data_IF_766924690204
#
_entry.id   IF_766924690204
#
_cell.length_a   1.000
_cell.length_b   1.000
_cell.length_c   1.000
_cell.angle_alpha   90.00
_cell.angle_beta   90.00
_cell.angle_gamma   90.00
#
_symmetry.space_group_name_H-M   'P 1'
#
loop_
_entity.id
_entity.type
_entity.pdbx_description
1 polymer ?
#
# COMPACT_ATOMS: atom_id res chain seq x y z
N UNK A 1 36.62 -36.52 -86.38
CA UNK A 1 36.98 -35.32 -86.86
C UNK A 1 35.85 -34.70 -85.73
N UNK A 2 36.21 -34.25 -84.57
CA UNK A 2 36.65 -33.50 -83.80
C UNK A 2 37.39 -33.51 -82.52
N UNK A 3 37.95 -32.59 -82.13
CA UNK A 3 38.77 -32.31 -81.13
C UNK A 3 38.12 -32.01 -79.72
N UNK A 4 38.48 -32.70 -78.84
CA UNK A 4 37.62 -32.61 -77.45
C UNK A 4 39.13 -31.77 -76.51
N UNK A 5 38.86 -30.64 -76.05
CA UNK A 5 39.40 -30.04 -75.39
C UNK A 5 39.19 -30.16 -74.11
N UNK A 6 40.07 -30.82 -73.31
CA UNK A 6 39.97 -31.01 -71.55
C UNK A 6 40.46 -29.26 -71.39
N UNK A 7 39.30 -28.95 -70.06
CA UNK A 7 39.68 -27.68 -69.47
C UNK A 7 39.41 -28.30 -68.01
N UNK A 8 41.01 -28.04 -67.59
CA UNK A 8 40.93 -28.48 -66.27
C UNK A 8 40.77 -27.35 -65.00
N UNK A 9 39.46 -27.38 -64.58
CA UNK A 9 38.90 -26.12 -63.67
C UNK A 9 39.68 -26.41 -62.28
N UNK A 10 40.53 -25.25 -61.85
CA UNK A 10 41.30 -25.19 -60.69
C UNK A 10 40.31 -24.70 -59.25
N UNK A 11 40.54 -24.94 -58.45
CA UNK A 11 39.91 -24.71 -57.21
C UNK A 11 40.74 -24.04 -56.64
N UNK A 12 40.33 -22.53 -56.45
CA UNK A 12 41.10 -21.86 -55.79
C UNK A 12 39.94 -21.95 -54.51
N UNK A 13 40.74 -22.25 -53.33
CA UNK A 13 40.37 -22.31 -51.91
C UNK A 13 40.62 -20.73 -51.92
N UNK A 14 39.05 -19.87 -51.61
CA UNK A 14 39.48 -18.45 -51.05
C UNK A 14 39.84 -18.55 -50.01
N UNK A 15 40.79 -18.32 -48.97
CA UNK A 15 40.97 -17.96 -47.77
C UNK A 15 40.17 -16.77 -47.71
N UNK A 16 38.86 -16.89 -47.08
CA UNK A 16 38.80 -15.75 -45.87
C UNK A 16 39.31 -15.18 -45.24
N UNK A 17 39.70 -13.71 -45.41
CA UNK A 17 40.38 -13.21 -43.87
C UNK A 17 39.61 -13.24 -42.92
N UNK A 18 40.04 -13.70 -41.75
CA UNK A 18 39.80 -13.70 -40.63
C UNK A 18 39.88 -12.03 -40.28
N UNK A 19 38.50 -11.19 -40.54
CA UNK A 19 38.31 -9.81 -40.15
C UNK A 19 38.07 -10.03 -38.74
N UNK A 20 39.50 -9.93 -38.03
CA UNK A 20 39.69 -9.51 -36.60
C UNK A 20 38.92 -8.32 -36.93
N UNK A 21 38.21 -8.52 -36.00
CA UNK A 21 36.84 -7.00 -34.95
C UNK A 21 38.17 -6.12 -34.38
N UNK A 22 38.48 -5.13 -35.59
CA UNK A 22 39.31 -3.63 -35.63
C UNK A 22 38.34 -3.00 -34.34
N UNK A 23 39.29 -3.08 -33.46
CA UNK A 23 38.03 -1.83 -32.14
C UNK A 23 37.87 -0.42 -32.26
N UNK A 24 36.72 -0.68 -32.24
CA UNK A 24 35.90 0.49 -33.13
C UNK A 24 36.06 2.06 -32.44
N UNK A 25 37.16 2.17 -31.82
CA UNK A 25 38.17 3.16 -31.26
C UNK A 25 39.19 3.82 -32.18
N UNK A 26 39.48 4.79 -32.43
CA UNK A 26 40.87 4.90 -32.74
C UNK A 26 41.91 5.62 -32.10
N UNK A 27 41.36 5.56 -30.61
CA UNK A 27 41.82 6.15 -29.28
C UNK A 27 42.30 5.06 -28.48
N UNK A 28 42.04 3.62 -28.81
CA UNK A 28 42.22 2.64 -28.36
C UNK A 28 41.19 2.85 -26.31
N UNK A 29 40.40 3.41 -26.61
CA UNK A 29 39.82 3.93 -25.10
C UNK A 29 38.72 2.88 -25.28
N UNK A 30 38.37 1.77 -24.40
CA UNK A 30 37.44 0.48 -24.05
C UNK A 30 36.34 1.36 -23.91
N UNK A 31 35.35 1.18 -25.01
CA UNK A 31 34.05 1.94 -24.83
C UNK A 31 33.33 1.27 -23.58
N UNK A 32 32.99 0.46 -23.40
CA UNK A 32 32.35 -0.87 -22.46
C UNK A 32 32.30 -2.23 -22.95
N UNK A 33 32.18 -2.98 -22.04
CA UNK A 33 32.60 -5.08 -22.34
C UNK A 33 30.72 -5.19 -22.09
N UNK A 34 30.22 -6.26 -22.60
CA UNK A 34 29.19 -7.71 -22.38
C UNK A 34 29.21 -8.18 -20.96
N UNK A 35 28.83 -8.11 -20.17
CA UNK A 35 28.49 -8.27 -18.74
C UNK A 35 27.48 -9.72 -19.17
N UNK A 36 26.69 -9.75 -19.89
CA UNK A 36 25.73 -11.30 -20.01
C UNK A 36 24.81 -10.62 -21.48
N UNK A 37 24.45 -11.62 -22.05
CA UNK A 37 23.44 -11.60 -23.20
C UNK A 37 21.99 -11.75 -22.61
N UNK A 38 21.01 -10.76 -22.93
CA UNK A 38 19.66 -11.60 -22.20
C UNK A 38 18.94 -11.11 -23.43
N UNK A 39 18.12 -12.58 -23.69
CA UNK A 39 17.23 -12.79 -25.45
C UNK A 39 18.08 -11.91 -26.48
N UNK A 40 17.34 -10.67 -26.63
CA UNK A 40 17.85 -9.64 -27.79
C UNK A 40 18.17 -8.90 -27.30
N UNK A 41 18.44 -8.52 -25.89
CA UNK A 41 19.62 -7.54 -25.25
C UNK A 41 20.97 -7.93 -24.69
N UNK A 42 21.44 -6.52 -24.10
CA UNK A 42 23.00 -6.93 -23.17
C UNK A 42 22.83 -6.23 -22.05
N UNK A 43 23.62 -6.88 -20.71
CA UNK A 43 24.15 -5.95 -19.67
C UNK A 43 25.39 -5.64 -19.81
N UNK A 44 25.55 -4.58 -20.13
CA UNK A 44 26.96 -3.97 -19.73
C UNK A 44 27.87 -3.96 -18.75
N UNK A 45 29.17 -4.27 -18.61
CA UNK A 45 30.24 -4.60 -17.56
C UNK A 45 29.95 -2.98 -16.43
N UNK A 46 29.61 -1.85 -17.08
CA UNK A 46 29.57 -0.31 -16.79
C UNK A 46 28.38 -0.60 -15.69
N UNK A 47 26.82 -1.29 -16.14
CA UNK A 47 25.79 -1.23 -15.47
C UNK A 47 25.72 -2.03 -14.19
N UNK A 48 26.74 -3.68 -14.72
CA UNK A 48 27.05 -4.64 -13.16
C UNK A 48 27.74 -3.49 -12.18
N UNK A 49 28.81 -2.71 -13.03
CA UNK A 49 30.03 -2.27 -11.80
C UNK A 49 29.29 -1.60 -10.86
N UNK A 50 28.51 -0.15 -11.69
CA UNK A 50 27.56 0.73 -10.79
C UNK A 50 26.68 0.15 -9.66
N UNK A 51 26.13 -0.82 -10.37
CA UNK A 51 25.15 -1.77 -9.29
C UNK A 51 25.87 -2.26 -8.00
N UNK A 52 26.90 -3.21 -8.20
CA UNK A 52 27.93 -3.33 -7.27
C UNK A 52 28.97 -2.75 -6.31
N UNK A 53 28.53 -1.33 -6.92
CA UNK A 53 29.40 0.23 -6.03
C UNK A 53 28.18 0.23 -5.04
N UNK A 54 27.01 0.68 -5.89
CA UNK A 54 25.69 1.02 -5.02
C UNK A 54 25.92 0.17 -4.00
N UNK A 55 25.40 -0.80 -4.20
CA UNK A 55 25.21 -2.16 -3.25
C UNK A 55 26.39 -1.88 -2.21
N UNK A 56 27.67 -1.81 -2.57
CA UNK A 56 28.60 -2.08 -1.50
C UNK A 56 28.85 -0.64 -0.24
N UNK A 57 28.32 0.86 -1.04
CA UNK A 57 28.29 2.26 -0.45
C UNK A 57 27.67 1.91 0.74
N UNK A 58 25.90 1.55 -0.04
CA UNK A 58 24.65 1.45 0.95
C UNK A 58 24.44 0.49 1.96
N UNK A 59 25.34 -0.32 2.07
CA UNK A 59 25.91 -1.76 3.00
C UNK A 59 26.74 -1.07 3.83
N UNK A 60 27.90 -0.17 3.64
CA UNK A 60 29.35 0.64 3.93
C UNK A 60 28.29 1.27 5.22
N UNK A 61 27.51 2.20 4.74
CA UNK A 61 26.63 3.17 5.16
C UNK A 61 25.83 2.75 6.23
N UNK A 62 25.10 1.81 6.35
CA UNK A 62 24.32 1.26 7.07
C UNK A 62 25.00 0.29 7.90
N UNK A 63 26.32 -0.49 7.54
CA UNK A 63 27.10 -1.16 8.38
C UNK A 63 26.56 -2.91 8.48
N UNK A 64 25.73 -3.02 7.31
CA UNK A 64 25.45 -4.39 6.75
C UNK A 64 27.39 -4.72 6.11
N UNK A 65 27.20 -6.32 6.97
CA UNK A 65 27.65 -6.87 6.14
C UNK A 65 27.78 -7.74 4.86
N UNK A 66 28.83 -7.43 4.46
CA UNK A 66 28.32 -8.37 3.14
C UNK A 66 28.49 -9.74 2.92
N UNK A 67 28.36 -10.33 1.65
CA UNK A 67 28.74 -11.85 1.78
C UNK A 67 30.07 -11.85 0.89
N UNK A 68 30.68 -12.39 0.38
CA UNK A 68 32.13 -12.63 0.41
C UNK A 68 31.80 -12.49 -1.42
N UNK A 69 33.07 -11.34 -1.99
CA UNK A 69 33.24 -11.14 -3.17
C UNK A 69 32.29 -11.40 -4.51
N UNK A 70 32.79 -13.05 -4.64
CA UNK A 70 32.20 -13.90 -5.67
C UNK A 70 30.68 -14.27 -5.80
N UNK A 71 30.24 -14.08 -4.43
CA UNK A 71 28.82 -14.36 -3.78
C UNK A 71 28.16 -13.19 -4.39
N UNK A 72 28.96 -12.16 -3.81
CA UNK A 72 27.82 -10.61 -3.69
C UNK A 72 28.15 -10.46 -5.77
N UNK A 73 28.91 -10.43 -6.30
CA UNK A 73 29.04 -10.13 -7.35
C UNK A 73 27.96 -11.15 -8.61
N UNK A 74 27.75 -12.50 -7.83
CA UNK A 74 27.18 -13.46 -8.61
C UNK A 74 25.67 -12.99 -8.55
N UNK A 75 25.24 -12.05 -7.20
CA UNK A 75 24.06 -11.75 -6.99
C UNK A 75 23.94 -10.60 -7.63
N UNK A 76 24.53 -9.69 -7.71
CA UNK A 76 24.52 -8.08 -8.31
C UNK A 76 24.36 -8.89 -9.77
N UNK A 77 24.94 -9.80 -10.49
CA UNK A 77 24.73 -10.20 -11.82
C UNK A 77 23.31 -10.61 -11.85
N UNK A 78 23.11 -11.31 -11.31
CA UNK A 78 21.60 -11.75 -11.73
C UNK A 78 20.64 -11.35 -11.13
N UNK A 79 20.67 -10.26 -10.38
CA UNK A 79 19.89 -8.49 -10.40
C UNK A 79 19.96 -8.02 -11.41
N UNK A 80 20.95 -7.78 -11.69
CA UNK A 80 20.85 -6.93 -13.39
C UNK A 80 20.40 -7.74 -14.59
N UNK A 81 20.82 -8.74 -14.64
CA UNK A 81 19.96 -9.51 -15.65
C UNK A 81 18.77 -9.97 -15.62
N UNK A 82 18.18 -10.27 -14.20
CA UNK A 82 16.68 -9.84 -14.10
C UNK A 82 16.04 -8.61 -14.07
N UNK A 83 16.24 -7.47 -13.87
CA UNK A 83 16.19 -6.04 -14.42
C UNK A 83 16.15 -6.35 -16.13
N UNK A 84 16.59 -6.33 -16.67
CA UNK A 84 16.93 -6.08 -17.98
C UNK A 84 15.81 -7.10 -18.44
N UNK A 85 15.41 -8.34 -18.02
CA UNK A 85 14.37 -9.52 -18.48
C UNK A 85 12.97 -8.75 -18.23
N UNK A 86 12.89 -7.95 -16.91
CA UNK A 86 11.46 -6.79 -17.21
C UNK A 86 11.83 -5.82 -17.94
N UNK A 87 12.69 -4.97 -18.16
CA UNK A 87 11.98 -3.86 -18.82
C UNK A 87 12.03 -4.81 -20.46
N UNK A 88 12.55 -5.66 -20.77
CA UNK A 88 12.44 -6.46 -22.33
C UNK A 88 10.89 -6.58 -21.99
N UNK A 89 10.03 -7.35 -21.39
CA UNK A 89 9.02 -7.67 -20.98
C UNK A 89 8.21 -6.87 -21.06
N UNK A 90 8.50 -5.36 -20.02
CA UNK A 90 7.34 -3.66 -20.75
C UNK A 90 7.49 -3.45 -21.40
N UNK A 91 8.19 -3.07 -22.48
CA UNK A 91 8.80 -3.08 -23.93
C UNK A 91 7.70 -3.88 -24.57
N UNK A 92 7.91 -5.04 -24.40
CA UNK A 92 7.11 -6.23 -25.24
C UNK A 92 5.65 -5.85 -25.21
N UNK A 93 4.75 -5.21 -23.80
CA UNK A 93 3.67 -5.48 -23.67
C UNK A 93 2.96 -3.68 -24.13
N UNK A 94 4.71 -2.89 -24.26
CA UNK A 94 3.94 -1.43 -24.64
C UNK A 94 4.03 -0.81 -23.76
N UNK A 95 4.14 -0.69 -22.77
CA UNK A 95 4.81 -0.55 -21.19
C UNK A 95 5.43 1.08 -21.38
N UNK A 96 5.01 1.78 -21.42
CA UNK A 96 5.54 3.30 -21.35
C UNK A 96 5.19 4.32 -20.13
N UNK A 97 6.42 4.41 -19.39
CA UNK A 97 6.47 5.69 -18.69
C UNK A 97 6.22 7.29 -19.22
N UNK A 98 5.19 8.09 -19.31
CA UNK A 98 4.95 9.30 -19.75
C UNK A 98 5.97 10.25 -18.76
N UNK A 99 6.29 11.20 -19.77
CA UNK A 99 6.86 12.55 -18.65
C UNK A 99 5.83 12.97 -17.89
N UNK A 100 4.76 12.94 -17.52
CA UNK A 100 3.85 13.30 -17.00
C UNK A 100 3.89 12.49 -15.37
N UNK A 101 3.64 11.28 -15.45
CA UNK A 101 3.49 10.27 -14.78
C UNK A 101 5.20 10.28 -14.03
N UNK A 102 6.53 10.11 -14.48
CA UNK A 102 7.36 10.32 -14.11
C UNK A 102 8.02 11.64 -13.10
N UNK A 103 7.24 12.67 -13.88
CA UNK A 103 7.24 14.56 -13.26
C UNK A 103 6.29 14.09 -12.26
N UNK A 104 5.20 13.80 -11.62
CA UNK A 104 4.63 13.35 -10.56
C UNK A 104 5.25 12.99 -9.30
N UNK A 105 5.92 11.77 -9.69
CA UNK A 105 7.18 11.08 -8.91
C UNK A 105 8.23 11.80 -8.41
N UNK A 106 8.66 12.45 -8.97
CA UNK A 106 9.50 13.23 -8.91
C UNK A 106 9.34 14.52 -8.36
N UNK A 107 8.30 15.00 -8.29
CA UNK A 107 7.41 16.11 -7.51
C UNK A 107 7.32 15.84 -6.03
N UNK A 108 6.83 14.65 -5.95
CA UNK A 108 6.74 13.54 -4.33
C UNK A 108 8.07 13.98 -3.98
N UNK A 109 9.10 13.49 -4.43
CA UNK A 109 10.19 12.93 -3.94
C UNK A 109 10.94 14.47 -3.55
N UNK A 110 11.00 15.26 -4.64
CA UNK A 110 10.87 16.59 -4.13
C UNK A 110 9.99 17.49 -2.57
N UNK A 111 9.00 17.43 -2.46
CA UNK A 111 8.45 17.91 -1.84
C UNK A 111 8.55 16.65 -0.62
N UNK A 112 9.13 15.90 -0.16
CA UNK A 112 9.34 14.91 0.59
C UNK A 112 10.77 15.44 1.52
N UNK A 113 11.58 16.01 0.17
CA UNK A 113 13.25 16.67 0.49
C UNK A 113 13.14 17.98 0.67
N UNK A 114 11.86 18.65 0.94
CA UNK A 114 11.26 20.10 1.39
C UNK A 114 11.47 21.02 0.04
N UNK A 115 11.67 20.77 -1.15
CA UNK A 115 11.50 21.60 -2.28
C UNK A 115 10.56 21.17 -3.51
N UNK A 116 10.81 21.86 -4.19
CA UNK A 116 9.76 21.48 -5.19
C UNK A 116 10.47 21.13 -6.66
N UNK A 117 9.39 20.67 -7.70
CA UNK A 117 10.25 19.43 -8.92
C UNK A 117 11.41 20.65 -9.63
N UNK A 118 11.37 22.00 -9.72
CA UNK A 118 11.84 22.62 -10.41
C UNK A 118 13.75 23.09 -9.41
N UNK A 119 13.82 22.56 -8.17
CA UNK A 119 14.31 22.99 -7.53
C UNK A 119 15.06 21.27 -6.89
N UNK A 120 14.62 20.15 -7.84
CA UNK A 120 15.32 18.70 -7.13
C UNK A 120 16.60 18.63 -7.85
N UNK A 121 17.08 19.24 -8.91
CA UNK A 121 18.49 19.21 -10.24
C UNK A 121 19.34 19.61 -8.77
N UNK A 122 19.10 20.61 -8.05
CA UNK A 122 20.05 21.64 -7.54
C UNK A 122 19.96 20.69 -6.05
N UNK A 123 18.95 20.34 -5.62
CA UNK A 123 19.19 19.11 -4.02
C UNK A 123 19.68 18.38 -4.63
N UNK A 124 19.86 17.56 -5.52
CA UNK A 124 20.81 16.23 -5.85
C UNK A 124 21.86 16.70 -5.95
N UNK A 125 22.27 17.43 -6.66
CA UNK A 125 23.69 18.52 -6.89
C UNK A 125 24.55 18.33 -5.64
N UNK A 126 23.69 18.89 -4.47
CA UNK A 126 24.40 19.13 -3.13
C UNK A 126 24.87 17.92 -2.74
N UNK A 127 24.31 16.65 -2.75
CA UNK A 127 24.50 15.48 -2.65
C UNK A 127 25.59 14.54 -3.79
N UNK A 128 26.07 15.38 -4.69
CA UNK A 128 26.80 14.68 -5.92
C UNK A 128 26.14 13.92 -7.14
N UNK A 129 24.51 13.90 -6.95
CA UNK A 129 23.76 12.75 -7.52
C UNK A 129 23.47 13.66 -8.91
N UNK A 130 23.81 13.43 -9.96
CA UNK A 130 23.74 13.81 -11.18
C UNK A 130 22.11 13.63 -11.49
N UNK A 131 21.84 14.34 -11.88
CA UNK A 131 19.62 14.91 -11.76
C UNK A 131 19.48 14.00 -13.63
N UNK A 132 20.20 13.76 -14.27
CA UNK A 132 19.36 13.02 -15.15
C UNK A 132 19.99 11.38 -15.35
N UNK A 133 20.84 10.77 -14.75
CA UNK A 133 20.83 9.46 -14.31
C UNK A 133 19.82 9.67 -13.21
N UNK A 134 19.70 9.88 -11.97
CA UNK A 134 18.85 9.66 -11.69
C UNK A 134 17.47 9.91 -11.88
N UNK A 135 17.15 10.75 -13.19
CA UNK A 135 15.00 10.71 -13.88
C UNK A 135 15.52 9.47 -14.93
N UNK A 136 16.83 9.18 -15.31
CA UNK A 136 16.54 7.61 -15.74
C UNK A 136 16.51 6.35 -15.18
N UNK A 137 17.13 6.15 -14.02
CA UNK A 137 16.73 5.42 -13.10
C UNK A 137 15.67 5.06 -12.29
N UNK A 138 14.56 6.18 -12.13
CA UNK A 138 13.16 6.45 -11.42
C UNK A 138 12.35 5.82 -12.65
N UNK A 139 12.91 6.77 -14.05
CA UNK A 139 11.74 6.21 -15.04
C UNK A 139 11.88 4.19 -14.84
N UNK A 140 12.96 3.79 -14.78
CA UNK A 140 12.98 2.32 -15.10
C UNK A 140 12.35 1.76 -13.35
N UNK A 141 12.41 2.25 -12.51
CA UNK A 141 12.21 1.85 -11.31
C UNK A 141 10.14 1.77 -11.15
N UNK A 142 9.92 3.23 -11.79
CA UNK A 142 8.07 3.17 -12.34
C UNK A 142 7.96 2.40 -13.24
N UNK A 143 8.63 1.90 -14.68
CA UNK A 143 8.60 0.93 -15.31
C UNK A 143 8.28 -0.39 -14.59
N UNK A 144 9.30 -0.70 -13.69
CA UNK A 144 9.06 -2.30 -13.08
C UNK A 144 8.22 -1.74 -12.25
N UNK A 145 8.13 -1.57 -11.92
CA UNK A 145 6.47 -0.99 -10.26
C UNK A 145 5.65 -1.27 -11.45
N UNK A 146 5.05 -0.72 -12.17
CA UNK A 146 3.84 -0.69 -13.43
C UNK A 146 4.10 -2.14 -14.21
N UNK A 147 4.95 -2.29 -14.32
CA UNK A 147 4.79 -3.66 -15.01
C UNK A 147 4.31 -5.17 -13.57
N UNK A 148 4.83 -5.17 -12.61
CA UNK A 148 5.08 -5.84 -11.73
C UNK A 148 2.78 -5.82 -11.06
N UNK A 149 2.34 -4.66 -11.01
CA UNK A 149 0.87 -4.05 -10.90
C UNK A 149 0.02 -4.94 -11.91
N UNK A 150 1.03 -4.75 -13.22
CA UNK A 150 0.19 -5.65 -14.19
C UNK A 150 0.05 -6.89 -14.49
N UNK A 151 1.69 -7.57 -14.07
CA UNK A 151 1.80 -8.85 -14.54
C UNK A 151 1.64 -10.02 -13.24
N UNK A 152 1.72 -9.09 -12.01
CA UNK A 152 1.47 -9.95 -10.71
C UNK A 152 0.05 -9.40 -9.87
N UNK A 153 0.11 -7.98 -9.63
CA UNK A 153 -1.35 -7.64 -8.24
C UNK A 153 -2.48 -7.75 -9.38
N UNK A 154 -2.64 -7.31 -10.54
CA UNK A 154 -4.29 -7.60 -10.72
C UNK A 154 -4.25 -8.98 -10.77
N UNK A 155 -3.53 -10.10 -11.26
CA UNK A 155 -3.94 -11.45 -11.26
C UNK A 155 -4.39 -11.86 -9.94
N UNK A 156 -3.81 -11.42 -8.57
CA UNK A 156 -4.13 -11.80 -7.15
C UNK A 156 -5.29 -11.57 -6.99
N UNK A 157 -6.37 -13.11 -7.42
CA UNK A 157 -7.35 -13.19 -7.10
C UNK A 157 -7.40 -13.56 -5.25
N UNK A 158 -8.45 -12.87 -4.69
CA UNK A 158 -9.13 -12.62 -3.05
C UNK A 158 -10.41 -13.71 -3.37
N UNK A 159 -10.43 -14.90 -2.84
CA UNK A 159 -11.83 -15.54 -2.71
C UNK A 159 -12.39 -15.36 -1.63
N UNK A 160 -13.83 -15.31 -1.96
CA UNK A 160 -14.49 -15.18 -0.33
C UNK A 160 -14.43 -16.01 0.64
N UNK A 161 -14.24 -17.08 0.45
CA UNK A 161 -13.80 -17.89 1.56
C UNK A 161 -12.43 -17.77 1.89
N UNK A 162 -11.49 -17.21 1.37
CA UNK A 162 -10.36 -16.48 2.46
C UNK A 162 -10.39 -15.40 3.10
N UNK A 163 -11.78 -14.16 2.44
CA UNK A 163 -11.95 -13.52 2.94
C UNK A 163 -12.86 -13.75 4.66
N UNK A 164 -13.40 -14.80 4.57
CA UNK A 164 -14.52 -15.22 5.66
C UNK A 164 -13.50 -16.28 6.75
N UNK A 165 -12.76 -16.90 6.45
CA UNK A 165 -11.15 -17.35 6.91
C UNK A 165 -10.60 -16.31 7.58
N UNK A 166 -10.11 -15.34 7.20
CA UNK A 166 -9.91 -13.80 7.48
C UNK A 166 -10.53 -13.58 8.28
N UNK A 167 -11.71 -12.82 8.07
CA UNK A 167 -12.63 -12.01 9.69
C UNK A 167 -12.48 -13.22 10.79
N UNK A 168 -12.91 -14.82 10.33
CA UNK A 168 -12.91 -15.29 11.26
C UNK A 168 -12.01 -15.43 12.60
N UNK A 169 -10.61 -15.39 11.50
CA UNK A 169 -9.09 -15.61 12.48
C UNK A 169 -9.22 -14.21 13.05
N UNK A 170 -9.52 -12.76 12.64
CA UNK A 170 -9.32 -11.81 13.32
C UNK A 170 -10.27 -11.56 14.42
N UNK A 171 -11.49 -12.25 14.50
CA UNK A 171 -12.83 -12.20 15.49
C UNK A 171 -12.24 -13.28 16.84
N UNK A 172 -11.16 -14.48 16.04
CA UNK A 172 -10.85 -15.51 17.12
C UNK A 172 -9.76 -14.81 17.94
N UNK A 173 -8.85 -14.03 17.44
CA UNK A 173 -7.98 -13.67 17.94
C UNK A 173 -7.49 -12.07 17.65
N UNK A 174 -8.72 -11.66 18.73
CA UNK A 174 -8.37 -9.93 18.54
C UNK A 174 -7.40 -9.57 19.66
N UNK A 175 -7.09 -10.50 20.35
CA UNK A 175 -5.55 -10.67 21.38
C UNK A 175 -4.58 -10.22 20.42
N UNK A 176 -4.18 -11.02 19.58
CA UNK A 176 -3.04 -11.74 18.86
C UNK A 176 -2.89 -10.02 17.86
N UNK A 177 -4.47 -9.83 17.41
CA UNK A 177 -4.16 -8.56 16.37
C UNK A 177 -4.10 -7.35 16.42
N UNK A 178 -4.03 -7.35 18.21
CA UNK A 178 -4.23 -5.88 18.69
C UNK A 178 -3.02 -5.20 19.77
N UNK A 179 -3.02 -3.94 19.69
CA UNK A 179 -1.59 -3.18 20.45
C UNK A 179 -2.53 -2.43 21.79
N UNK A 180 -2.09 -2.85 23.11
CA UNK A 180 -2.13 -2.83 24.13
C UNK A 180 -1.52 -2.22 24.93
N UNK A 181 -1.94 -1.23 25.37
CA UNK A 181 -0.92 0.09 26.61
C UNK A 181 -1.72 -1.10 27.98
N UNK A 182 -0.79 -1.32 28.55
CA UNK A 182 -1.06 -2.28 29.58
C UNK A 182 -0.74 -1.48 31.46
N UNK A 183 -1.39 -1.43 31.93
CA UNK A 183 -1.00 -1.53 33.39
C UNK A 183 -0.79 -2.53 34.60
N UNK A 184 -0.46 -3.42 35.33
CA UNK A 184 -0.61 -4.85 36.07
C UNK A 184 -0.05 -4.94 37.32
N UNK A 185 -1.19 -4.78 38.31
CA UNK A 185 -0.80 -5.29 39.67
C UNK A 185 -0.43 -6.85 39.86
N UNK A 186 0.43 -7.15 40.67
CA UNK A 186 0.93 -8.61 41.15
C UNK A 186 1.48 -8.68 42.56
N UNK A 187 0.29 -9.29 42.85
CA UNK A 187 0.53 -9.52 44.33
C UNK A 187 0.91 -11.35 44.65
N UNK A 188 2.34 -11.07 45.25
CA UNK A 188 2.89 -12.48 45.55
C UNK A 188 2.12 -13.40 46.31
N UNK A 189 2.18 -14.50 45.99
CA UNK A 189 1.89 -16.08 47.13
C UNK A 189 3.15 -16.63 47.32
N UNK A 190 3.53 -16.82 48.93
CA UNK A 190 4.48 -17.95 49.49
C UNK A 190 4.26 -19.60 48.87
N UNK A 191 5.03 -19.94 48.22
CA UNK A 191 5.40 -21.14 47.66
C UNK A 191 3.95 -22.22 48.58
N UNK A 192 4.54 -22.12 49.83
CA UNK A 192 3.27 -23.12 50.32
C UNK A 192 2.61 -22.42 50.76
N UNK A 193 1.73 -21.48 50.29
CA UNK A 193 0.64 -20.73 50.84
C UNK A 193 -0.85 -21.79 51.56
N UNK A 194 -1.46 -21.36 52.79
CA UNK A 194 -2.18 -22.48 52.85
C UNK A 194 -3.57 -21.87 52.81
N UNK A 195 -4.44 -22.41 52.21
CA UNK A 195 -5.76 -22.30 51.50
C UNK A 195 -6.41 -21.03 52.20
N UNK A 196 -6.00 -20.43 53.47
CA UNK A 196 -6.87 -19.13 54.32
C UNK A 196 -5.99 -17.90 53.84
N UNK A 197 -4.60 -18.15 53.70
CA UNK A 197 -3.70 -17.27 52.67
C UNK A 197 -3.88 -16.68 51.26
N UNK A 198 -3.94 -17.37 50.92
CA UNK A 198 -4.93 -17.82 49.06
C UNK A 198 -6.11 -16.41 49.55
N UNK A 199 -7.29 -17.46 49.98
CA UNK A 199 -8.44 -16.52 50.04
C UNK A 199 -8.15 -15.13 50.88
N UNK A 200 -7.55 -14.95 51.65
CA UNK A 200 -7.12 -13.44 51.75
C UNK A 200 -6.54 -12.38 50.64
N UNK A 201 -5.66 -13.20 50.54
CA UNK A 201 -4.54 -12.57 49.11
C UNK A 201 -6.07 -11.99 47.71
N UNK A 202 -6.62 -13.04 47.26
CA UNK A 202 -7.68 -13.04 46.56
C UNK A 202 -9.05 -11.80 47.34
N UNK A 203 -9.26 -11.95 48.47
CA UNK A 203 -10.37 -10.96 49.19
C UNK A 203 -9.64 -9.25 49.29
N UNK A 204 -8.42 -9.19 49.22
CA UNK A 204 -7.25 -7.66 48.97
C UNK A 204 -7.47 -7.98 47.43
N UNK A 205 -7.22 -8.86 46.85
CA UNK A 205 -7.46 -8.32 45.17
C UNK A 205 -8.50 -7.83 44.70
N UNK A 206 -9.80 -8.39 45.05
CA UNK A 206 -10.94 -7.97 44.39
C UNK A 206 -11.29 -6.37 45.21
N UNK A 207 -10.85 -6.06 46.66
CA UNK A 207 -10.78 -5.09 47.07
C UNK A 207 -10.12 -3.81 46.10
N UNK A 208 -8.76 -3.95 45.50
CA UNK A 208 -8.36 -3.30 44.48
C UNK A 208 -8.87 -3.12 43.28
N UNK A 209 -9.40 -4.27 42.99
CA UNK A 209 -10.34 -4.27 41.52
C UNK A 209 -11.36 -3.44 41.46
N UNK A 210 -12.58 -3.49 43.17
CA UNK A 210 -13.39 -2.40 43.09
C UNK A 210 -13.28 -1.37 43.16
N UNK A 211 -12.25 -0.88 44.40
CA UNK A 211 -11.77 0.53 44.23
C UNK A 211 -10.86 1.28 42.78
N UNK A 212 -10.50 0.11 41.85
CA UNK A 212 -9.93 0.41 40.32
C UNK A 212 -11.16 1.04 39.50
N UNK A 213 -12.44 0.22 39.65
CA UNK A 213 -13.21 0.19 38.82
C UNK A 213 -14.61 1.49 39.48
N UNK A 214 -14.26 1.72 40.83
CA UNK A 214 -14.89 2.65 41.37
C UNK A 214 -13.97 4.49 41.18
N UNK A 215 -13.32 4.22 40.21
CA UNK A 215 -12.60 5.07 39.73
C UNK A 215 -11.21 5.35 40.48
N UNK A 216 -10.57 5.21 41.28
CA UNK A 216 -9.16 5.20 41.84
C UNK A 216 -8.09 5.08 41.48
N UNK A 217 -7.10 6.11 41.38
CA UNK A 217 -6.01 6.16 40.59
C UNK A 217 -5.21 4.45 40.38
N UNK A 218 -5.63 3.72 39.50
CA UNK A 218 -4.60 2.45 39.33
C UNK A 218 -3.75 2.53 39.62
N UNK A 219 -2.77 3.49 39.22
CA UNK A 219 -1.32 4.01 39.31
C UNK A 219 -1.54 4.12 40.49
N UNK A 220 -1.76 4.81 41.56
CA UNK A 220 -1.38 4.62 42.79
C UNK A 220 -2.02 3.94 43.97
N UNK A 221 -2.55 2.41 43.05
CA UNK A 221 -2.85 1.08 43.54
C UNK A 221 -1.98 0.01 43.16
N UNK A 222 -1.40 0.74 42.46
CA UNK A 222 0.14 -0.40 41.85
C UNK A 222 0.85 -0.35 42.59
N UNK A 223 1.48 1.28 42.73
CA UNK A 223 2.39 1.96 43.83
C UNK A 223 2.05 1.29 45.31
N UNK A 224 1.07 1.39 45.28
CA UNK A 224 0.98 0.95 46.97
C UNK A 224 0.91 -0.65 46.93
N UNK A 225 0.49 -1.58 45.99
CA UNK A 225 0.28 -2.78 46.25
C UNK A 225 0.44 -4.02 45.57
N UNK A 226 1.21 -3.66 44.40
CA UNK A 226 2.11 -4.31 43.59
C UNK A 226 3.49 -4.59 44.47
N UNK A 227 3.66 -5.84 43.64
CA UNK A 227 5.16 -6.41 44.16
C UNK A 227 5.59 -6.85 42.92
N UNK A 228 5.20 -6.35 41.76
CA UNK A 228 6.13 -6.36 40.26
C UNK A 228 6.68 -5.51 40.30
N UNK A 229 7.63 -5.69 39.05
CA UNK A 229 8.77 -4.81 38.80
C UNK A 229 8.29 -3.48 38.73
N UNK A 230 7.59 -2.85 38.17
CA UNK A 230 6.86 -1.92 37.58
C UNK A 230 6.08 -0.69 38.42
N UNK A 231 5.83 -1.59 40.04
CA UNK A 231 4.87 -0.94 41.09
C UNK A 231 5.19 0.32 41.44
N UNK A 232 6.02 0.81 41.07
CA UNK A 232 6.72 2.37 41.65
C UNK A 232 6.51 2.95 40.18
N UNK A 233 6.50 2.93 38.97
CA UNK A 233 6.12 2.96 37.42
C UNK A 233 4.60 2.91 37.84
N UNK A 234 3.96 2.74 38.28
CA UNK A 234 2.46 2.38 38.26
C UNK A 234 2.00 1.67 37.98
N UNK A 235 2.97 0.47 37.64
CA UNK A 235 2.73 -0.53 37.25
C UNK A 235 2.23 -0.89 35.79
N UNK A 236 2.68 0.28 34.71
CA UNK A 236 2.78 0.27 33.77
C UNK A 236 3.45 -0.53 32.60
N UNK A 237 3.04 -1.10 32.22
CA UNK A 237 3.73 -2.26 30.88
C UNK A 237 4.32 -1.43 29.50
N UNK A 238 3.37 -0.51 29.20
CA UNK A 238 3.52 0.17 28.09
C UNK A 238 2.70 -0.23 27.35
N UNK A 239 3.36 0.40 26.12
CA UNK A 239 2.75 -0.77 24.21
C UNK A 239 3.29 -1.91 24.21
N UNK A 240 2.12 -2.88 23.82
CA UNK A 240 2.78 -3.66 23.67
C UNK A 240 2.07 -4.43 22.58
N UNK A 241 2.29 -5.18 21.41
CA UNK A 241 1.72 -5.89 20.81
C UNK A 241 1.22 -7.17 21.06
N UNK A 242 -0.52 -7.55 20.57
CA UNK A 242 -0.95 -8.73 21.12
C UNK A 242 0.18 -9.87 21.09
N UNK A 243 0.64 -10.33 20.03
CA UNK A 243 1.88 -11.36 20.34
C UNK A 243 2.69 -11.33 21.13
N UNK A 244 3.16 -10.39 22.17
CA UNK A 244 4.36 -9.86 23.01
C UNK A 244 3.56 -10.15 24.55
N UNK A 245 2.05 -10.03 24.18
CA UNK A 245 1.40 -9.95 25.35
C UNK A 245 1.74 -11.84 26.20
N UNK A 246 1.98 -11.24 27.75
CA UNK A 246 1.96 -12.87 28.13
C UNK A 246 0.77 -13.82 28.13
N UNK A 247 1.23 -15.08 27.70
CA UNK A 247 -0.02 -15.65 27.72
C UNK A 247 -1.15 -16.11 28.49
N UNK A 248 -0.71 -15.77 30.44
CA UNK A 248 -1.29 -15.85 31.03
C UNK A 248 -2.10 -14.55 30.90
N UNK A 249 -2.29 -13.60 29.97
CA UNK A 249 -2.71 -12.39 30.39
C UNK A 249 -4.17 -12.34 28.75
N UNK A 250 -3.98 -13.66 28.04
CA UNK A 250 -4.26 -13.70 26.89
C UNK A 250 -6.15 -13.96 26.76
N UNK A 251 -6.12 -14.70 27.68
CA UNK A 251 -7.47 -15.06 27.98
C UNK A 251 -7.76 -14.03 28.79
N UNK A 252 -7.59 -13.29 29.33
CA UNK A 252 -8.11 -12.05 30.30
C UNK A 252 -8.47 -10.65 29.74
N UNK A 253 -7.53 -10.82 28.69
CA UNK A 253 -7.43 -9.56 27.79
C UNK A 253 -8.85 -9.81 26.27
N UNK A 254 -9.10 -10.61 26.28
CA UNK A 254 -10.05 -11.53 25.02
C UNK A 254 -10.98 -10.58 24.90
N UNK A 255 -12.04 -10.57 26.46
CA UNK A 255 -13.31 -9.63 26.74
C UNK A 255 -13.22 -7.99 27.40
N UNK A 256 -12.02 -7.92 26.77
CA UNK A 256 -11.78 -6.87 27.59
C UNK A 256 -11.46 -5.52 26.74
N UNK A 257 -11.98 -3.94 26.98
CA UNK A 257 -11.92 -2.74 26.24
C UNK A 257 -11.04 -1.87 26.94
N UNK A 258 -10.64 -0.61 25.91
CA UNK A 258 -10.20 0.46 27.11
C UNK A 258 -10.39 0.84 27.69
N UNK A 259 -10.06 0.80 28.95
CA UNK A 259 -9.81 1.62 30.53
C UNK A 259 -10.55 0.19 31.51
N UNK A 260 -10.86 -0.88 30.51
CA UNK A 260 -11.66 -2.09 32.31
C UNK A 260 -10.33 -2.61 32.66
N UNK A 261 -11.01 -2.71 33.89
CA UNK A 261 -9.59 -3.17 34.87
C UNK A 261 -10.45 -5.26 35.10
N UNK A 262 -9.45 -6.44 34.70
CA UNK A 262 -9.73 -7.25 35.13
C UNK A 262 -10.70 -8.25 36.61
N UNK A 263 -10.76 -9.41 36.81
CA UNK A 263 -11.19 -9.94 37.79
C UNK A 263 -9.60 -10.36 38.28
N UNK A 264 -9.44 -10.25 39.27
CA UNK A 264 -8.48 -10.79 40.09
C UNK A 264 -8.26 -12.59 39.24
N UNK A 265 -6.33 -12.62 38.45
CA UNK A 265 -6.47 -13.78 38.14
C UNK A 265 -5.31 -14.55 39.01
N UNK A 266 -5.35 -15.42 39.35
CA UNK A 266 -4.75 -16.27 40.27
C UNK A 266 -3.72 -17.13 39.56
N UNK A 267 -2.42 -17.58 39.73
CA UNK A 267 -1.48 -18.22 39.14
C UNK A 267 -0.90 -19.04 40.49
N UNK A 268 0.05 -19.60 40.30
CA UNK A 268 0.54 -21.09 40.95
C UNK A 268 1.52 -20.18 42.34
N UNK A 269 2.21 -18.50 42.01
CA UNK A 269 3.08 -17.80 42.95
C UNK A 269 2.27 -16.75 43.08
N UNK A 270 1.70 -16.22 42.44
CA UNK A 270 1.21 -14.42 42.08
C UNK A 270 -0.32 -14.69 42.08
N UNK A 271 -1.52 -13.33 42.05
CA UNK A 271 -2.46 -12.56 41.91
C UNK A 271 -2.50 -12.01 41.21
N UNK A 272 -2.75 -11.77 39.90
CA UNK A 272 -2.44 -10.69 38.90
C UNK A 272 -3.52 -10.16 38.60
N UNK A 273 -3.85 -8.37 38.49
CA UNK A 273 -4.96 -7.60 37.92
C UNK A 273 -4.69 -6.92 37.12
N UNK A 274 -4.89 -7.02 35.62
CA UNK A 274 -4.74 -6.13 34.64
C UNK A 274 -5.40 -5.30 34.29
N UNK A 275 -5.10 -3.63 33.90
CA UNK A 275 -5.97 -2.81 33.29
C UNK A 275 -5.39 -2.56 32.06
N UNK A 276 -6.49 -2.41 30.45
CA UNK A 276 -6.14 -2.00 29.77
C UNK A 276 -6.57 -0.51 29.91
N UNK A 277 -4.84 0.16 29.67
CA UNK A 277 -5.21 1.88 29.39
C UNK A 277 -5.57 2.26 28.04
N UNK A 278 -5.33 1.44 27.33
CA UNK A 278 -5.65 2.22 25.66
C UNK A 278 -5.53 0.16 24.82
N UNK A 279 -5.98 0.31 23.69
CA UNK A 279 -5.82 -0.32 22.32
C UNK A 279 -6.10 0.13 21.45
N UNK A 280 -5.01 -0.49 20.36
CA UNK A 280 -5.53 -0.18 18.93
C UNK A 280 -5.24 -1.28 18.06
N UNK A 281 -5.68 -1.65 16.95
CA UNK A 281 -6.08 -2.50 16.38
C UNK A 281 -7.18 -3.74 16.12
N UNK A 282 -7.74 -3.60 17.72
CA UNK A 282 -9.35 -4.17 17.43
C UNK A 282 -10.05 -2.98 16.26
N UNK A 283 -10.80 -4.28 15.84
CA UNK A 283 -11.95 -3.71 14.42
C UNK A 283 -12.99 -2.54 15.26
N UNK A 284 -12.74 -1.20 15.46
CA UNK A 284 -13.75 -0.55 16.25
C UNK A 284 -14.65 -0.51 15.84
N UNK A 285 -15.68 -0.55 16.00
CA UNK A 285 -17.12 0.13 15.51
C UNK A 285 -16.73 1.07 14.66
N UNK A 286 -16.70 1.30 13.47
CA UNK A 286 -16.94 2.00 13.04
C UNK A 286 -18.42 2.60 11.68
N UNK A 287 -18.77 3.61 12.15
CA UNK A 287 -20.22 4.32 11.90
C UNK A 287 -19.50 5.63 11.06
N UNK A 288 -20.26 5.84 9.58
CA UNK A 288 -20.11 6.68 8.66
C UNK A 288 -21.06 7.36 8.08
N UNK A 289 -21.42 8.49 8.21
CA UNK A 289 -22.43 9.13 7.42
C UNK A 289 -22.56 9.07 6.33
N UNK A 290 -23.74 8.37 5.37
CA UNK A 290 -24.19 8.66 4.03
C UNK A 290 -25.30 9.43 3.56
N UNK A 291 -24.62 9.72 2.49
CA UNK A 291 -26.08 10.51 1.60
C UNK A 291 -26.67 9.79 0.29
N UNK A 292 -27.63 9.72 0.42
CA UNK A 292 -28.30 9.46 -0.69
C UNK A 292 -29.11 10.78 -1.40
N UNK A 293 -28.31 10.70 -2.82
CA UNK A 293 -28.73 11.50 -3.66
C UNK A 293 -28.63 11.34 -4.95
N UNK A 294 -29.37 11.89 -5.61
CA UNK A 294 -29.56 12.25 -7.29
C UNK A 294 -29.00 13.68 -7.52
N UNK A 295 -28.39 13.65 -9.10
CA UNK A 295 -28.18 14.54 -10.01
C UNK A 295 -28.18 14.78 -11.22
N UNK A 296 -27.90 15.76 -11.51
CA UNK A 296 -27.88 16.22 -13.57
C UNK A 296 -26.69 16.75 -13.52
N UNK A 297 -25.79 16.07 -14.72
CA UNK A 297 -24.89 16.95 -15.04
C UNK A 297 -25.03 17.18 -16.55
N UNK A 298 -24.46 18.29 -16.93
CA UNK A 298 -24.46 18.89 -18.64
C UNK A 298 -22.95 19.36 -18.56
N UNK A 299 -22.13 18.01 -19.24
CA UNK A 299 -20.80 18.95 -19.66
C UNK A 299 -20.64 19.59 -21.14
N UNK A 300 -19.69 20.69 -20.92
CA UNK A 300 -19.55 21.32 -21.65
C UNK A 300 -18.62 20.43 -22.73
N UNK A 301 -18.81 20.71 -24.20
CA UNK A 301 -17.90 20.14 -25.27
C UNK A 301 -18.07 21.12 -26.44
N UNK A 302 -17.08 20.66 -27.31
CA UNK A 302 -16.89 21.11 -28.66
C UNK A 302 -18.61 22.02 -29.27
N UNK A 303 -19.58 21.03 -29.12
CA UNK A 303 -21.11 21.82 -29.59
C UNK A 303 -21.77 22.89 -28.36
N UNK A 304 -21.52 22.60 -26.98
CA UNK A 304 -22.01 23.10 -26.11
C UNK A 304 -21.14 23.30 -25.27
N UNK A 305 -20.77 24.83 -25.02
CA UNK A 305 -19.86 25.70 -24.12
C UNK A 305 -20.41 25.69 -22.83
N UNK A 306 -19.18 26.54 -22.04
CA UNK A 306 -19.52 26.56 -20.59
C UNK A 306 -20.71 27.38 -20.39
N UNK A 307 -20.99 28.44 -20.78
CA UNK A 307 -22.27 29.47 -20.51
C UNK A 307 -23.66 28.70 -21.41
N UNK A 308 -23.76 28.07 -22.31
CA UNK A 308 -24.98 27.43 -22.67
C UNK A 308 -25.42 25.83 -21.47
N UNK A 309 -23.76 25.41 -21.30
CA UNK A 309 -24.44 24.23 -19.95
C UNK A 309 -24.56 24.58 -18.93
N UNK A 310 -24.81 25.79 -18.44
CA UNK A 310 -25.05 26.42 -17.10
C UNK A 310 -26.38 26.74 -17.55
N UNK A 311 -26.49 27.66 -18.76
CA UNK A 311 -28.02 27.89 -19.02
C UNK A 311 -28.80 26.49 -19.05
N UNK A 312 -28.75 25.51 -19.79
CA UNK A 312 -29.51 24.62 -19.61
C UNK A 312 -30.16 24.20 -18.67
N UNK A 313 -28.80 24.12 -17.92
CA UNK A 313 -29.07 23.40 -16.35
C UNK A 313 -29.69 24.32 -15.17
N UNK A 314 -29.62 25.77 -15.47
CA UNK A 314 -30.58 26.69 -14.71
C UNK A 314 -32.21 26.09 -15.51
N UNK A 315 -32.48 26.57 -16.41
CA UNK A 315 -33.69 26.04 -17.47
C UNK A 315 -34.01 24.88 -16.59
N UNK A 316 -33.45 23.45 -16.25
CA UNK A 316 -34.09 22.31 -16.20
C UNK A 316 -33.73 22.44 -14.22
N UNK A 317 -33.47 23.69 -13.79
CA UNK A 317 -33.63 23.95 -12.27
C UNK A 317 -34.85 24.53 -11.94
N UNK A 318 -35.30 25.57 -12.70
CA UNK A 318 -36.79 26.39 -13.03
C UNK A 318 -37.41 25.29 -13.27
N UNK A 319 -37.40 24.42 -14.00
CA UNK A 319 -38.17 23.90 -14.40
C UNK A 319 -38.75 22.45 -13.26
N UNK A 320 -37.63 21.87 -12.44
CA UNK A 320 -37.65 21.01 -11.44
C UNK A 320 -38.62 21.66 -10.26
N UNK A 321 -38.06 22.99 -10.30
CA UNK A 321 -38.89 24.17 -9.08
C UNK A 321 -40.48 24.35 -9.03
N UNK A 322 -40.75 24.10 -10.39
CA UNK A 322 -42.07 24.76 -10.62
C UNK A 322 -42.93 22.96 -10.87
N UNK A 323 -42.39 21.93 -10.58
CA UNK A 323 -43.06 20.45 -9.86
C UNK A 323 -42.78 19.83 -11.22
N UNK A 324 -41.93 19.88 -12.41
CA UNK A 324 -41.44 19.00 -13.07
C UNK A 324 -40.51 17.59 -12.26
N UNK A 325 -40.70 16.52 -13.11
CA UNK A 325 -40.05 15.76 -12.70
C UNK A 325 -38.94 15.24 -12.88
N UNK A 326 -37.57 15.41 -11.32
CA UNK A 326 -36.28 15.55 -11.71
C UNK A 326 -35.78 14.15 -12.62
N UNK A 327 -35.90 13.18 -12.24
CA UNK A 327 -36.26 11.68 -12.92
C UNK A 327 -36.18 12.14 -14.31
N UNK A 328 -37.28 12.42 -14.77
CA UNK A 328 -37.44 12.40 -16.43
C UNK A 328 -36.52 13.24 -17.26
N UNK A 329 -36.44 14.58 -15.98
CA UNK A 329 -35.55 15.42 -16.83
C UNK A 329 -33.79 15.07 -16.41
N UNK A 330 -33.61 14.11 -15.86
CA UNK A 330 -32.21 13.59 -15.92
C UNK A 330 -32.03 12.74 -16.67
N UNK A 331 -32.87 12.06 -17.61
CA UNK A 331 -32.93 11.10 -18.14
C UNK A 331 -32.98 11.98 -19.61
N UNK A 332 -33.40 12.67 -19.79
CA UNK A 332 -33.26 13.70 -21.30
C UNK A 332 -32.00 14.24 -21.33
N UNK A 333 -31.46 14.90 -19.95
CA UNK A 333 -30.71 15.95 -20.43
C UNK A 333 -29.33 15.32 -19.21
N UNK A 334 -29.35 14.51 -19.20
CA UNK A 334 -27.82 14.53 -17.80
C UNK A 334 -27.07 13.76 -18.85
N UNK A 335 -25.67 14.17 -18.78
CA UNK A 335 -24.70 13.52 -19.92
C UNK A 335 -23.81 12.54 -18.71
N UNK A 336 -24.44 12.28 -17.55
CA UNK A 336 -23.91 11.22 -16.48
C UNK A 336 -23.80 10.26 -17.37
N UNK A 337 -23.44 9.01 -17.67
CA UNK A 337 -23.29 7.86 -18.09
C UNK A 337 -24.15 6.81 -17.00
N UNK A 338 -23.91 6.76 -16.01
CA UNK A 338 -23.51 6.05 -15.03
C UNK A 338 -25.02 6.10 -14.15
N UNK A 339 -26.16 7.08 -14.26
CA UNK A 339 -26.54 7.97 -13.44
C UNK A 339 -28.12 8.10 -13.84
N UNK A 340 -28.15 8.99 -15.56
CA UNK A 340 -29.01 9.19 -16.37
C UNK A 340 -30.62 8.82 -16.77
N UNK A 341 -29.77 7.38 -16.91
CA UNK A 341 -31.02 6.52 -17.12
C UNK A 341 -31.58 6.07 -15.93
N UNK A 342 -30.82 5.72 -14.93
CA UNK A 342 -31.40 5.58 -13.63
C UNK A 342 -32.39 7.08 -12.85
N UNK A 343 -32.87 7.88 -13.82
CA UNK A 343 -33.07 9.52 -13.29
C UNK A 343 -32.22 10.03 -12.22
N UNK A 344 -31.33 9.99 -12.57
CA UNK A 344 -29.96 10.91 -12.05
C UNK A 344 -29.37 10.38 -10.75
N UNK A 345 -30.21 8.82 -9.84
CA UNK A 345 -29.35 7.99 -8.98
C UNK A 345 -28.26 8.02 -8.78
N UNK A 346 -27.56 8.42 -7.87
CA UNK A 346 -26.08 7.81 -6.92
C UNK A 346 -26.14 6.71 -5.98
N UNK A 347 -26.97 6.61 -6.04
CA UNK A 347 -27.52 5.69 -4.30
C UNK A 347 -26.83 5.92 -2.92
N UNK A 348 -26.22 5.04 -2.13
CA UNK A 348 -25.65 5.95 -0.83
C UNK A 348 -24.30 5.90 -0.82
N UNK A 349 -23.63 7.73 -0.88
CA UNK A 349 -22.92 7.56 -1.17
C UNK A 349 -21.90 8.03 0.79
N UNK A 350 -20.72 7.22 0.90
CA UNK A 350 -20.20 7.86 1.97
C UNK A 350 -18.93 9.18 2.29
N UNK A 351 -18.50 8.92 2.65
CA UNK A 351 -16.82 10.11 2.90
C UNK A 351 -16.17 10.23 1.85
N UNK A 352 -15.73 10.91 0.89
CA UNK A 352 -14.54 10.87 -0.45
C UNK A 352 -15.02 9.93 -1.46
N UNK A 353 -17.09 9.93 -1.82
CA UNK A 353 -17.16 9.34 -2.82
C UNK A 353 -16.91 10.42 -3.72
N UNK A 354 -17.36 11.97 -3.74
CA UNK A 354 -17.98 12.82 -4.31
C UNK A 354 -16.22 13.64 -4.44
N UNK A 355 -16.06 14.13 -5.46
CA UNK A 355 -15.31 14.93 -5.56
C UNK A 355 -15.37 16.21 -5.00
N UNK A 356 -14.34 17.20 -4.94
CA UNK A 356 -14.83 18.11 -3.34
C UNK A 356 -16.19 18.93 -3.47
N UNK A 357 -15.71 19.75 -4.70
CA UNK A 357 -16.68 20.77 -5.04
C UNK A 357 -18.01 20.06 -5.10
N UNK A 358 -18.04 19.13 -5.80
CA UNK A 358 -19.56 18.22 -5.55
C UNK A 358 -19.69 18.08 -3.93
N UNK A 359 -19.10 17.56 -3.16
CA UNK A 359 -18.88 16.77 -2.01
C UNK A 359 -19.50 18.18 -1.19
N UNK A 360 -18.87 19.74 -0.93
CA UNK A 360 -19.08 20.22 -0.37
C UNK A 360 -20.34 21.32 -0.52
N UNK A 361 -21.15 21.09 -1.95
CA UNK A 361 -22.61 21.61 -2.39
C UNK A 361 -23.63 20.54 -1.89
N UNK A 362 -23.37 19.14 -2.01
CA UNK A 362 -24.17 18.21 -0.90
C UNK A 362 -23.48 18.07 0.46
N UNK A 363 -22.78 18.51 1.62
CA UNK A 363 -22.86 18.61 2.66
C UNK A 363 -23.76 19.47 3.48
N UNK A 364 -24.00 21.02 2.41
CA UNK A 364 -24.50 21.92 3.01
C UNK A 364 -26.13 21.90 2.90
N UNK A 365 -26.69 20.53 2.13
CA UNK A 365 -28.14 20.37 1.40
C UNK A 365 -28.71 19.99 2.87
N UNK A 366 -29.98 19.97 3.21
CA UNK A 366 -31.08 19.66 3.86
C UNK A 366 -31.80 18.24 2.91
N UNK A 367 -31.73 17.12 3.58
CA UNK A 367 -33.05 16.01 2.97
C UNK A 367 -33.87 16.86 2.04
N UNK A 368 -34.60 16.17 0.91
CA UNK A 368 -35.38 17.05 -0.02
C UNK A 368 -34.91 18.39 -0.49
N UNK A 369 -33.49 18.61 -0.95
CA UNK A 369 -33.41 20.03 -0.98
C UNK A 369 -32.33 19.78 -1.86
N UNK A 370 -33.02 20.48 -3.20
CA UNK A 370 -32.41 20.80 -4.39
C UNK A 370 -31.45 22.52 -4.53
N UNK A 371 -29.73 21.84 -4.97
CA UNK A 371 -29.05 22.47 -5.06
C UNK A 371 -29.45 23.41 -5.99
N UNK A 372 -28.65 24.71 -6.06
CA UNK A 372 -28.52 25.92 -7.61
C UNK A 372 -27.55 25.15 -8.33
N UNK A 373 -27.21 25.38 -9.57
CA UNK A 373 -26.42 25.04 -10.86
C UNK A 373 -24.85 25.21 -10.04
N UNK A 374 -23.98 24.08 -10.04
CA UNK A 374 -22.88 24.33 -9.43
C UNK A 374 -21.26 23.65 -10.65
N UNK A 375 -20.59 24.10 -10.74
CA UNK A 375 -19.19 23.64 -11.32
C UNK A 375 -18.39 22.65 -10.78
N UNK A 376 -17.90 21.77 -11.22
CA UNK A 376 -16.79 20.93 -11.02
C UNK A 376 -16.32 20.34 -12.12
N UNK A 377 -15.04 19.75 -12.27
CA UNK A 377 -13.98 19.21 -13.30
C UNK A 377 -15.03 18.26 -14.07
N UNK A 378 -16.20 18.01 -14.51
CA UNK A 378 -16.98 17.71 -15.08
C UNK A 378 -18.19 18.05 -15.99
N UNK A 379 -18.43 18.87 -15.17
CA UNK A 379 -19.25 20.05 -16.07
C UNK A 379 -20.31 20.97 -15.13
N UNK A 380 -21.47 21.27 -15.45
CA UNK A 380 -22.55 21.99 -14.64
C UNK A 380 -23.38 20.78 -13.59
N UNK A 381 -23.40 21.03 -12.52
CA UNK A 381 -24.01 20.15 -11.78
C UNK A 381 -25.10 20.74 -11.09
N UNK A 382 -26.67 19.69 -10.66
CA UNK A 382 -27.58 20.57 -9.77
C UNK A 382 -27.75 18.77 -8.98
N UNK A 383 -28.02 18.74 -7.77
CA UNK A 383 -28.25 17.79 -6.74
C UNK A 383 -29.40 17.43 -5.95
N UNK A 384 -29.77 17.04 -5.99
CA UNK A 384 -30.76 16.83 -4.68
C UNK A 384 -30.43 15.87 -4.04
N UNK A 385 -30.72 15.98 -2.35
CA UNK A 385 -30.30 15.18 -1.35
C UNK A 385 -31.81 14.68 -1.25
N UNK A 386 -31.75 13.09 -0.95
CA UNK A 386 -33.06 12.54 -0.87
C UNK A 386 -33.06 11.88 0.63
N UNK A 387 -31.82 11.27 0.92
CA UNK A 387 -32.05 11.10 2.63
C UNK A 387 -30.25 11.04 2.75
N UNK A 388 -30.52 11.03 4.10
CA UNK A 388 -28.95 10.76 4.97
C UNK A 388 -29.22 9.77 6.24
N UNK A 389 -28.33 8.82 6.43
CA UNK A 389 -28.14 8.05 7.27
C UNK A 389 -26.64 7.85 8.04
N UNK A 390 -26.72 7.18 9.37
CA UNK A 390 -25.71 6.61 9.75
C UNK A 390 -25.67 4.92 9.70
N UNK A 391 -24.58 4.83 8.58
CA UNK A 391 -24.16 3.53 8.41
C UNK A 391 -23.34 2.84 9.57
N UNK A 392 -23.11 1.56 9.67
CA UNK A 392 -22.56 0.72 10.20
C UNK A 392 -21.64 0.05 9.36
N UNK A 393 -20.38 0.67 9.28
CA UNK A 393 -19.65 0.28 8.16
C UNK A 393 -18.29 -0.78 8.32
N UNK A 394 -18.57 -1.60 9.64
CA UNK A 394 -17.97 -2.10 10.54
C UNK A 394 -17.54 -3.62 9.66
N UNK A 395 -18.16 -4.01 9.15
CA UNK A 395 -18.18 -5.36 8.66
C UNK A 395 -17.19 -5.53 7.38
N UNK A 396 -17.67 -4.14 6.31
CA UNK A 396 -17.09 -3.64 5.08
C UNK A 396 -15.79 -3.10 5.43
N UNK A 397 -15.14 -2.65 6.37
CA UNK A 397 -13.91 -2.30 6.96
C UNK A 397 -13.31 -3.58 7.41
N UNK A 398 -13.67 -4.41 7.96
CA UNK A 398 -13.40 -5.47 8.02
C UNK A 398 -13.12 -6.86 6.81
N UNK A 399 -13.82 -6.78 5.66
CA UNK A 399 -13.64 -7.12 4.61
C UNK A 399 -12.71 -6.30 3.68
N UNK A 400 -12.98 -5.29 3.90
CA UNK A 400 -11.83 -4.52 2.94
C UNK A 400 -10.17 -4.71 3.26
N UNK A 401 -10.04 -4.53 4.87
CA UNK A 401 -8.97 -4.91 5.57
C UNK A 401 -8.23 -6.54 4.97
N UNK A 402 -9.18 -7.34 5.36
CA UNK A 402 -8.46 -8.57 5.12
C UNK A 402 -8.57 -9.15 3.44
N UNK A 403 -9.22 -8.42 2.68
CA UNK A 403 -8.59 -8.53 1.29
C UNK A 403 -7.16 -7.85 0.76
N UNK A 404 -7.18 -6.72 1.28
CA UNK A 404 -5.75 -6.25 1.37
C UNK A 404 -4.50 -7.08 2.38
N UNK A 405 -5.11 -7.48 3.13
CA UNK A 405 -4.19 -8.74 4.02
C UNK A 405 -3.53 -9.35 3.17
N UNK A 406 -5.03 -10.22 2.91
CA UNK A 406 -4.72 -11.05 1.79
C UNK A 406 -3.61 -11.19 0.84
N UNK A 407 -3.99 -9.78 -0.17
CA UNK A 407 -3.18 -9.78 -1.44
C UNK A 407 -1.74 -9.23 -1.02
N UNK A 408 -1.41 -8.39 0.42
CA UNK A 408 -0.19 -8.36 0.54
C UNK A 408 0.45 -9.96 0.93
N UNK A 409 0.32 -10.94 1.47
CA UNK A 409 0.79 -11.73 1.79
C UNK A 409 1.01 -12.43 0.42
N UNK A 410 0.30 -13.02 -0.71
CA UNK A 410 -0.45 -13.66 -1.52
C UNK A 410 1.23 -12.71 -2.66
N UNK A 411 1.00 -11.41 -2.57
CA UNK A 411 2.11 -10.75 -3.72
C UNK A 411 3.80 -10.81 -3.21
N UNK A 412 3.82 -11.82 -2.45
CA UNK A 412 5.76 -12.17 -2.26
C UNK A 412 5.69 -13.35 -3.29
N UNK A 413 4.78 -14.30 -2.77
CA UNK A 413 5.02 -15.49 -3.60
C UNK A 413 5.02 -15.62 -4.72
N UNK A 414 3.85 -15.06 -5.32
CA UNK A 414 3.85 -14.47 -7.02
C UNK A 414 4.30 -13.53 -7.89
N UNK A 415 5.33 -12.47 -6.89
CA UNK A 415 6.29 -11.97 -7.37
C UNK A 415 7.68 -12.84 -7.50
N UNK A 416 7.60 -13.50 -6.51
CA UNK A 416 8.89 -15.04 -6.99
C UNK A 416 8.46 -15.93 -7.64
N UNK A 417 7.23 -16.19 -8.30
CA UNK A 417 6.58 -17.07 -9.28
C UNK A 417 6.64 -16.41 -10.06
N UNK A 418 6.46 -15.33 -10.25
CA UNK A 418 6.87 -14.74 -11.87
C UNK A 418 7.86 -14.34 -12.19
N UNK A 419 9.32 -13.74 -11.08
CA UNK A 419 9.99 -13.71 -11.43
C UNK A 419 10.90 -14.80 -11.75
N UNK A 420 10.74 -16.14 -11.57
CA UNK A 420 11.61 -17.39 -11.71
C UNK A 420 10.74 -17.40 -13.13
N UNK A 421 9.91 -17.63 -13.38
CA UNK A 421 8.87 -17.77 -14.80
C UNK A 421 9.93 -16.85 -15.72
N UNK A 422 9.58 -15.82 -15.88
CA UNK A 422 10.48 -15.11 -16.18
C UNK A 422 11.80 -14.96 -16.92
N UNK A 423 12.64 -15.62 -15.77
CA UNK A 423 14.32 -16.36 -15.65
C UNK A 423 14.20 -17.27 -16.31
N UNK A 424 13.53 -18.40 -16.24
CA UNK A 424 13.75 -19.19 -17.39
C UNK A 424 12.98 -19.78 -18.06
N UNK A 425 11.93 -18.31 -18.77
CA UNK A 425 11.91 -17.88 -19.85
C UNK A 425 12.77 -17.47 -21.05
N UNK A 426 13.73 -16.66 -20.37
CA UNK A 426 14.87 -15.73 -20.97
C UNK A 426 16.39 -16.49 -21.80
N UNK A 427 16.67 -16.39 -22.79
CA UNK A 427 17.90 -16.80 -22.86
C UNK A 427 18.93 -15.83 -22.10
N UNK A 428 19.51 -16.46 -21.42
CA UNK A 428 20.70 -16.18 -20.73
C UNK A 428 22.16 -16.42 -21.08
N UNK A 429 23.24 -15.39 -21.97
CA UNK A 429 24.03 -16.41 -21.59
C UNK A 429 25.71 -15.06 -21.03
N UNK A 430 26.25 -15.40 -19.85
CA UNK A 430 27.31 -14.71 -18.74
C UNK A 430 28.65 -14.89 -19.93
N UNK A 431 29.08 -13.28 -19.80
CA UNK A 431 30.36 -12.94 -20.17
C UNK A 431 31.49 -12.78 -19.58
N UNK A 432 31.38 -12.62 -18.43
CA UNK A 432 32.19 -12.16 -17.29
C UNK A 432 33.47 -12.75 -17.17
#
# INVERSE_FOLDING_TARGET
>A
MLKINSLCAVLALSAAPFVAAKELSETGEFIDGVAAIVNEGVVLKSQFQEQLDLIRERASEQGIPLPPDDILREQVLERVILTEIQMQRAARIGLQVSDQMLNSVLDDIAKRSGGTLAELPSILAADGIDYQQFRRQMREEVTLEQLRRIDVDQRIEVSPREIQQCIADLENNVVVNSEYNLSHILLSLPEAASTSEIEKAMENARDIVSRARDGADFRELAARYSQGPTALEGGSLGWMQGEAVPTVFTEILAPMKAGDVSEPYRTATSIHIVKVNEMRGAVERSEIDQVNARHILISPNEIIDDDTAKQRLQDAYERIKAGEDFAELAKLLSDDPGSANTGGELGWAGPGTFVPEFDAVVKSLEPNELSEPFRSQFGWHIVEVLERRVYDNTEDLKEQNCVVRIRAGKRGDETQLWMRRLRDEAYVEVKM
#
